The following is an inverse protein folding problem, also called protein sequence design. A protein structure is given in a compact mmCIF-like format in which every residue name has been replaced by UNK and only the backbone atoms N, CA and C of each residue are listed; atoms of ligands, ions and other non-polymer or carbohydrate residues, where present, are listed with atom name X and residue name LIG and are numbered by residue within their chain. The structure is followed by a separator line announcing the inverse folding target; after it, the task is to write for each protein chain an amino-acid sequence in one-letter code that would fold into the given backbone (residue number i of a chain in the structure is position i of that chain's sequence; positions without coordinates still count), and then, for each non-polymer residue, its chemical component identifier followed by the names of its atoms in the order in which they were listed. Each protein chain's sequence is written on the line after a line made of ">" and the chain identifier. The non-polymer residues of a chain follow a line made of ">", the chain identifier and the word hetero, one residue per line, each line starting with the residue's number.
data_IF_082007190522
#
_entry.id   IF_082007190522
#
_cell.length_a   1.000
_cell.length_b   1.000
_cell.length_c   1.000
_cell.angle_alpha   90.00
_cell.angle_beta   90.00
_cell.angle_gamma   90.00
#
_symmetry.space_group_name_H-M   'P 1'
#
loop_
_entity.id
_entity.type
_entity.pdbx_description
1 polymer ?
#
# COMPACT_ATOMS: atom_id res chain seq x y z
N UNK A 1 9.19 14.93 -5.87
CA UNK A 1 8.85 13.10 -5.61
C UNK A 1 9.13 13.16 -6.78
N UNK A 2 10.23 11.66 -6.98
CA UNK A 2 10.32 11.13 -8.34
C UNK A 2 9.08 10.42 -9.16
N UNK A 3 8.30 11.05 -10.43
CA UNK A 3 7.27 9.93 -10.81
C UNK A 3 7.54 8.74 -11.07
N UNK A 4 8.59 8.16 -10.94
CA UNK A 4 9.01 6.58 -11.61
C UNK A 4 8.22 5.72 -10.60
N UNK A 5 7.62 6.41 -9.09
CA UNK A 5 7.44 5.31 -8.14
C UNK A 5 6.27 4.42 -8.72
N UNK A 6 5.08 5.01 -9.53
CA UNK A 6 3.60 4.95 -9.77
C UNK A 6 3.93 3.96 -11.27
N UNK A 7 5.10 3.75 -12.05
CA UNK A 7 4.84 3.31 -13.45
C UNK A 7 4.79 1.70 -13.24
N UNK A 8 5.26 1.25 -12.69
CA UNK A 8 5.29 -0.47 -12.20
C UNK A 8 3.62 -0.09 -11.81
N UNK A 9 3.31 0.02 -11.00
CA UNK A 9 1.66 -0.08 -10.59
C UNK A 9 1.13 0.71 -12.09
N UNK A 10 1.14 1.90 -12.73
CA UNK A 10 0.24 1.99 -13.78
C UNK A 10 0.50 0.90 -15.04
N UNK A 11 1.92 0.01 -15.08
CA UNK A 11 2.14 -1.08 -16.07
C UNK A 11 1.71 -2.49 -15.10
N UNK A 12 1.15 -2.11 -14.36
CA UNK A 12 0.40 -3.95 -13.77
C UNK A 12 -0.53 -4.02 -14.53
N UNK A 13 -0.66 -5.14 -14.93
CA UNK A 13 -1.87 -5.76 -16.13
C UNK A 13 -2.94 -6.44 -15.76
N UNK A 14 -4.28 -6.37 -16.26
CA UNK A 14 -4.95 -7.39 -15.41
C UNK A 14 -4.93 -8.27 -16.71
N UNK A 15 -4.82 -9.92 -15.97
CA UNK A 15 -4.64 -10.83 -16.62
C UNK A 15 -6.05 -11.47 -17.23
N UNK A 16 -6.25 -11.95 -18.26
CA UNK A 16 -7.54 -12.33 -18.64
C UNK A 16 -8.51 -13.74 -18.21
N UNK A 17 -9.21 -13.54 -17.76
CA UNK A 17 -10.30 -14.84 -16.91
C UNK A 17 -9.77 -16.16 -17.81
N UNK A 18 -9.20 -17.04 -17.24
CA UNK A 18 -9.39 -18.83 -17.66
C UNK A 18 -10.08 -18.83 -17.87
N UNK A 19 -10.26 -19.28 -19.85
CA UNK A 19 -11.72 -19.80 -20.21
C UNK A 19 -11.50 -21.48 -19.68
N UNK A 20 -12.96 -22.23 -18.79
CA UNK A 20 -13.14 -23.39 -19.09
C UNK A 20 -13.48 -23.94 -20.47
N UNK A 21 -12.24 -25.22 -20.52
CA UNK A 21 -12.84 -26.19 -21.93
C UNK A 21 -14.32 -26.27 -21.55
N UNK A 22 -14.46 -26.12 -23.38
CA UNK A 22 -16.06 -26.53 -23.75
C UNK A 22 -16.49 -27.85 -23.44
N UNK A 23 -15.69 -28.41 -23.41
CA UNK A 23 -15.75 -30.14 -23.51
C UNK A 23 -15.53 -30.66 -21.59
N UNK A 24 -15.31 -29.49 -20.64
CA UNK A 24 -15.37 -29.94 -19.17
C UNK A 24 -16.80 -30.21 -18.80
N UNK A 25 -17.38 -31.09 -17.77
CA UNK A 25 -18.61 -31.10 -17.64
C UNK A 25 -18.29 -30.93 -15.65
N UNK A 26 -17.15 -31.07 -15.38
CA UNK A 26 -17.28 -31.69 -13.75
C UNK A 26 -17.83 -30.32 -13.25
N UNK A 27 -18.33 -29.44 -13.14
CA UNK A 27 -18.89 -28.11 -12.71
C UNK A 27 -20.41 -28.04 -12.69
N UNK A 28 -21.17 -28.65 -13.85
CA UNK A 28 -22.39 -28.80 -14.32
C UNK A 28 -22.83 -30.04 -14.57
N UNK A 29 -22.11 -31.11 -14.85
CA UNK A 29 -22.50 -32.64 -14.96
C UNK A 29 -23.34 -32.30 -16.41
N UNK A 30 -22.28 -31.27 -17.33
CA UNK A 30 -22.94 -30.96 -18.39
C UNK A 30 -21.84 -29.86 -19.27
N UNK A 31 -21.87 -30.01 -20.36
CA UNK A 31 -20.93 -28.96 -21.02
C UNK A 31 -21.29 -27.29 -20.34
N UNK A 32 -20.38 -26.43 -20.55
CA UNK A 32 -20.27 -25.07 -20.09
C UNK A 32 -21.31 -24.46 -21.22
N UNK A 33 -22.59 -23.86 -20.96
CA UNK A 33 -23.36 -23.56 -22.10
C UNK A 33 -23.08 -21.92 -21.96
N UNK A 34 -23.12 -21.09 -22.79
CA UNK A 34 -23.10 -19.42 -23.11
C UNK A 34 -23.75 -18.86 -23.66
N UNK A 35 -24.42 -17.79 -23.67
CA UNK A 35 -25.50 -17.20 -24.36
C UNK A 35 -25.27 -16.72 -25.62
N UNK A 36 -25.65 -16.98 -26.35
CA UNK A 36 -26.03 -17.14 -28.32
C UNK A 36 -27.13 -16.10 -28.46
N UNK A 37 -26.80 -15.01 -29.37
CA UNK A 37 -28.22 -14.08 -29.77
C UNK A 37 -29.00 -14.92 -30.73
N UNK A 38 -28.33 -15.92 -31.34
CA UNK A 38 -29.18 -16.63 -32.41
C UNK A 38 -29.76 -18.49 -31.87
N UNK A 39 -29.50 -18.52 -30.37
CA UNK A 39 -29.63 -20.05 -30.27
C UNK A 39 -31.23 -19.25 -28.70
N UNK A 40 -32.12 -19.35 -28.37
CA UNK A 40 -33.15 -19.32 -27.56
C UNK A 40 -32.93 -20.21 -26.17
N UNK A 41 -32.68 -21.37 -26.72
CA UNK A 41 -31.68 -22.42 -25.56
C UNK A 41 -31.02 -21.85 -24.82
N UNK A 42 -29.80 -21.10 -24.98
CA UNK A 42 -28.36 -21.12 -24.86
C UNK A 42 -28.52 -19.75 -23.82
N UNK A 43 -30.02 -19.24 -23.72
CA UNK A 43 -30.18 -18.36 -22.99
C UNK A 43 -30.81 -19.31 -21.21
N UNK A 44 -31.65 -19.99 -21.71
CA UNK A 44 -32.45 -20.49 -20.37
C UNK A 44 -31.45 -21.54 -19.80
N UNK A 45 -30.24 -22.16 -20.95
CA UNK A 45 -29.50 -23.34 -20.21
C UNK A 45 -28.31 -22.30 -19.53
N UNK A 46 -27.78 -21.19 -20.24
CA UNK A 46 -26.49 -20.48 -19.55
C UNK A 46 -27.23 -19.45 -18.16
N UNK A 47 -28.38 -19.30 -18.68
CA UNK A 47 -28.79 -18.72 -16.85
C UNK A 47 -29.56 -19.75 -15.69
N UNK A 48 -29.46 -20.83 -15.97
CA UNK A 48 -29.68 -21.92 -14.91
C UNK A 48 -28.34 -22.46 -14.25
N UNK A 49 -26.95 -22.28 -15.65
CA UNK A 49 -25.95 -22.86 -15.02
C UNK A 49 -25.33 -21.86 -14.13
N UNK A 50 -25.52 -20.53 -14.60
CA UNK A 50 -25.13 -19.51 -14.11
C UNK A 50 -25.76 -19.50 -12.35
N UNK A 51 -27.15 -19.34 -12.15
CA UNK A 51 -27.77 -19.30 -10.81
C UNK A 51 -27.09 -20.88 -10.10
N UNK A 52 -26.83 -21.65 -10.92
CA UNK A 52 -26.81 -22.89 -10.32
C UNK A 52 -24.84 -22.83 -9.29
N UNK A 53 -23.84 -21.99 -10.30
CA UNK A 53 -23.08 -22.18 -10.15
C UNK A 53 -22.84 -20.56 -9.00
N UNK A 54 -23.56 -19.59 -8.77
CA UNK A 54 -23.92 -18.75 -7.62
C UNK A 54 -24.34 -19.82 -5.86
N UNK A 55 -24.60 -20.48 -6.45
CA UNK A 55 -25.76 -21.63 -5.08
C UNK A 55 -24.15 -22.34 -4.36
N UNK A 56 -23.66 -23.13 -5.47
CA UNK A 56 -22.55 -23.56 -5.28
C UNK A 56 -21.33 -22.52 -4.27
N UNK A 57 -20.84 -21.46 -4.81
CA UNK A 57 -20.13 -20.30 -4.34
C UNK A 57 -20.67 -19.77 -3.19
N UNK A 58 -21.96 -19.48 -2.96
CA UNK A 58 -22.29 -19.24 -1.85
C UNK A 58 -22.58 -20.10 -0.78
N UNK A 59 -22.07 -21.45 -0.82
CA UNK A 59 -22.29 -22.49 -0.39
C UNK A 59 -20.97 -22.64 0.52
N UNK A 60 -19.86 -21.92 0.25
CA UNK A 60 -18.30 -22.11 0.19
C UNK A 60 -18.09 -21.23 1.11
N UNK A 61 -18.76 -20.22 1.65
CA UNK A 61 -18.84 -19.02 2.82
C UNK A 61 -20.12 -18.27 2.69
N UNK A 62 -21.11 -19.22 3.24
CA UNK A 62 -22.40 -18.67 3.28
C UNK A 62 -22.78 -17.10 3.60
N UNK A 63 -22.39 -16.74 4.76
CA UNK A 63 -21.97 -15.24 5.73
C UNK A 63 -21.52 -14.06 4.82
N UNK A 64 -20.78 -14.79 4.53
CA UNK A 64 -19.31 -13.59 3.50
C UNK A 64 -20.09 -13.50 1.94
N UNK A 65 -20.50 -14.54 1.84
CA UNK A 65 -20.85 -14.48 0.39
C UNK A 65 -22.31 -14.49 0.41
N UNK A 66 -23.12 -13.86 0.74
CA UNK A 66 -24.69 -13.47 0.98
C UNK A 66 -25.47 -13.00 0.10
N UNK A 67 -24.60 -11.85 -0.29
CA UNK A 67 -24.87 -10.55 -1.17
C UNK A 67 -24.93 -11.13 -2.94
N UNK A 68 -24.50 -12.77 -3.29
CA UNK A 68 -24.76 -13.24 -4.20
C UNK A 68 -25.73 -13.75 -4.29
N UNK A 69 -26.81 -13.89 -3.83
CA UNK A 69 -28.29 -13.82 -3.60
C UNK A 69 -28.93 -12.94 -3.90
N UNK A 70 -28.53 -11.75 -3.40
CA UNK A 70 -29.42 -10.47 -4.56
C UNK A 70 -29.12 -10.83 -6.07
N UNK A 71 -27.90 -10.64 -6.60
CA UNK A 71 -27.70 -10.80 -8.23
C UNK A 71 -28.37 -12.54 -8.43
N UNK A 72 -28.42 -13.26 -7.47
CA UNK A 72 -29.03 -14.78 -8.09
C UNK A 72 -30.77 -14.20 -8.21
N UNK A 73 -31.01 -13.42 -7.52
CA UNK A 73 -32.64 -13.11 -7.28
C UNK A 73 -33.13 -12.12 -8.71
N UNK A 74 -32.03 -11.27 -8.77
CA UNK A 74 -31.83 -10.35 -10.49
C UNK A 74 -31.74 -11.07 -11.38
N UNK A 75 -30.69 -12.41 -11.56
CA UNK A 75 -31.38 -13.51 -12.87
C UNK A 75 -32.16 -13.93 -12.83
N UNK A 76 -33.06 -14.19 -11.88
CA UNK A 76 -34.30 -14.60 -11.88
C UNK A 76 -35.01 -13.80 -12.73
N UNK A 77 -35.41 -12.86 -12.47
CA UNK A 77 -35.94 -11.54 -13.66
C UNK A 77 -35.55 -11.31 -14.74
N UNK A 78 -34.48 -12.15 -15.26
CA UNK A 78 -34.38 -11.72 -16.38
C UNK A 78 -34.85 -12.36 -17.17
N UNK A 79 -35.39 -12.27 -18.51
CA UNK A 79 -36.15 -12.72 -19.02
C UNK A 79 -35.68 -12.64 -20.89
N UNK A 80 -35.59 -13.98 -21.68
CA UNK A 80 -35.87 -13.48 -23.04
C UNK A 80 -35.19 -12.22 -23.72
N UNK A 81 -36.40 -11.95 -23.49
CA UNK A 81 -36.78 -10.36 -23.80
C UNK A 81 -36.17 -9.35 -23.59
N UNK A 82 -34.98 -9.21 -22.69
CA UNK A 82 -34.42 -8.02 -22.59
C UNK A 82 -33.49 -7.72 -23.30
N UNK A 83 -32.70 -6.10 -23.68
CA UNK A 83 -32.09 -6.55 -24.60
C UNK A 83 -30.98 -6.96 -24.05
N UNK A 84 -30.47 -7.24 -25.53
CA UNK A 84 -28.84 -8.20 -25.88
C UNK A 84 -27.86 -7.43 -24.84
N UNK A 85 -27.58 -6.07 -24.24
CA UNK A 85 -26.52 -5.42 -23.77
C UNK A 85 -27.09 -5.69 -22.03
N UNK A 86 -27.80 -6.28 -21.68
CA UNK A 86 -28.43 -6.53 -20.69
C UNK A 86 -27.80 -8.46 -20.73
N UNK A 87 -28.63 -8.89 -21.38
CA UNK A 87 -28.25 -10.79 -21.73
C UNK A 87 -26.44 -11.14 -21.49
N UNK A 88 -26.10 -10.19 -22.58
CA UNK A 88 -24.76 -10.29 -23.02
C UNK A 88 -23.46 -10.64 -21.83
N UNK A 89 -23.00 -9.70 -21.52
CA UNK A 89 -22.67 -9.33 -20.41
C UNK A 89 -22.73 -10.20 -18.86
N UNK A 90 -23.66 -10.37 -18.79
CA UNK A 90 -24.10 -11.32 -17.45
C UNK A 90 -23.85 -13.03 -17.50
N UNK A 91 -24.80 -13.14 -18.59
CA UNK A 91 -24.49 -14.58 -19.51
C UNK A 91 -23.56 -15.55 -20.11
N UNK A 92 -22.33 -14.37 -20.33
CA UNK A 92 -21.41 -14.85 -20.94
C UNK A 92 -20.23 -13.99 -20.44
N UNK A 93 -19.69 -12.94 -20.11
CA UNK A 93 -18.70 -12.58 -19.67
C UNK A 93 -18.74 -13.02 -17.79
N UNK A 94 -19.73 -12.54 -17.37
CA UNK A 94 -19.73 -12.70 -16.15
C UNK A 94 -19.85 -14.07 -15.33
N UNK A 95 -20.57 -14.62 -16.49
CA UNK A 95 -20.59 -16.25 -15.81
C UNK A 95 -18.89 -17.24 -16.26
N UNK A 96 -18.54 -16.41 -17.14
CA UNK A 96 -16.79 -16.94 -17.31
C UNK A 96 -16.02 -16.72 -16.29
N UNK A 97 -16.22 -15.48 -15.90
CA UNK A 97 -15.52 -14.72 -14.48
C UNK A 97 -15.83 -15.78 -13.10
N UNK A 98 -16.91 -15.95 -13.11
CA UNK A 98 -17.68 -16.83 -11.82
C UNK A 98 -17.28 -18.51 -12.09
N UNK A 99 -16.88 -18.96 -13.25
CA UNK A 99 -16.38 -20.18 -13.79
C UNK A 99 -15.54 -20.36 -12.97
N UNK A 100 -14.43 -19.22 -13.57
CA UNK A 100 -12.51 -19.47 -13.09
C UNK A 100 -12.28 -19.04 -11.99
N UNK A 101 -13.08 -18.37 -11.50
CA UNK A 101 -13.30 -18.20 -9.78
C UNK A 101 -13.25 -19.53 -8.93
N UNK A 102 -14.86 -20.18 -9.75
CA UNK A 102 -14.66 -21.50 -8.88
C UNK A 102 -13.83 -22.88 -9.19
N UNK A 103 -13.24 -22.31 -10.55
CA UNK A 103 -12.53 -23.61 -11.05
C UNK A 103 -11.32 -23.63 -10.26
N UNK A 104 -10.22 -22.26 -10.58
CA UNK A 104 -9.30 -22.18 -10.19
C UNK A 104 -8.54 -21.53 -8.76
N UNK A 105 -10.08 -20.59 -8.56
CA UNK A 105 -9.84 -19.99 -6.94
C UNK A 105 -10.93 -20.66 -5.95
N UNK A 106 -11.24 -21.29 -5.94
CA UNK A 106 -12.27 -21.77 -5.28
C UNK A 106 -11.78 -22.15 -3.30
N UNK A 107 -10.75 -22.28 -3.13
CA UNK A 107 -10.04 -21.57 -2.10
C UNK A 107 -9.81 -20.69 -1.28
N UNK A 108 -9.90 -19.57 -1.92
CA UNK A 108 -10.30 -18.58 -1.73
C UNK A 108 -11.47 -17.71 -1.09
N UNK A 109 -12.54 -18.42 -1.57
CA UNK A 109 -13.74 -18.08 -1.38
C UNK A 109 -14.36 -18.70 0.36
N UNK A 110 -13.06 -19.67 1.22
CA UNK A 110 -13.34 -19.35 2.45
C UNK A 110 -12.64 -18.63 3.49
N UNK A 111 -11.94 -18.32 2.90
CA UNK A 111 -10.82 -17.34 3.80
C UNK A 111 -11.71 -15.76 3.67
N UNK A 112 -12.45 -15.05 2.98
CA UNK A 112 -12.94 -13.80 2.89
C UNK A 112 -14.06 -13.08 4.34
N UNK A 113 -14.30 -12.45 4.23
CA UNK A 113 -14.78 -11.78 5.25
C UNK A 113 -16.48 -11.09 4.83
N UNK A 114 -17.39 -10.31 5.91
CA UNK A 114 -18.53 -10.11 5.40
C UNK A 114 -18.21 -8.79 4.60
N UNK A 115 -17.53 -8.10 5.76
CA UNK A 115 -16.77 -6.35 5.52
C UNK A 115 -16.59 -6.19 4.35
N UNK A 116 -15.41 -7.21 3.65
CA UNK A 116 -14.96 -6.98 2.44
C UNK A 116 -15.80 -6.44 1.45
N UNK A 117 -17.06 -7.11 1.36
CA UNK A 117 -18.27 -6.68 0.22
C UNK A 117 -19.31 -5.46 0.93
N UNK A 118 -19.28 -5.52 1.93
CA UNK A 118 -20.50 -4.18 2.50
C UNK A 118 -20.91 -3.09 1.71
N UNK A 119 -20.13 -2.93 1.03
CA UNK A 119 -20.45 -1.79 0.03
C UNK A 119 -21.21 -1.94 -1.27
N UNK A 120 -20.74 -2.93 -1.69
CA UNK A 120 -21.61 -3.52 -3.12
C UNK A 120 -22.84 -3.65 -3.34
N UNK A 121 -23.39 -3.48 -4.36
CA UNK A 121 -25.02 -3.26 -4.66
C UNK A 121 -24.80 -4.10 -5.58
N UNK A 122 -25.52 -5.23 -5.81
CA UNK A 122 -25.60 -6.27 -6.98
C UNK A 122 -27.24 -6.40 -6.91
N UNK A 123 -27.59 -5.65 -6.70
CA UNK A 123 -29.40 -4.97 -6.73
C UNK A 123 -29.86 -4.12 -7.90
N UNK A 124 -28.64 -3.66 -8.41
CA UNK A 124 -28.89 -2.52 -8.91
C UNK A 124 -29.41 -2.75 -10.57
N UNK A 125 -28.84 -2.02 -12.04
CA UNK A 125 -29.32 -2.05 -12.99
C UNK A 125 -28.46 -3.45 -13.87
N UNK A 126 -28.70 -4.29 -14.31
CA UNK A 126 -28.08 -5.19 -14.90
C UNK A 126 -26.65 -4.84 -14.94
N UNK A 127 -26.01 -3.21 -15.68
CA UNK A 127 -24.61 -3.23 -15.90
C UNK A 127 -24.13 -3.13 -14.39
N UNK A 128 -24.98 -2.04 -13.67
CA UNK A 128 -24.17 -1.79 -12.25
C UNK A 128 -24.07 -3.32 -11.41
N UNK A 129 -24.82 -4.41 -11.68
CA UNK A 129 -25.09 -5.93 -10.76
C UNK A 129 -23.78 -6.54 -11.59
N UNK A 130 -23.44 -6.26 -12.90
CA UNK A 130 -22.04 -6.73 -13.51
C UNK A 130 -20.69 -5.87 -12.98
N UNK A 131 -20.61 -4.40 -12.74
CA UNK A 131 -19.76 -3.71 -12.53
C UNK A 131 -19.71 -4.20 -10.96
N UNK A 132 -20.23 -4.34 -9.99
CA UNK A 132 -20.04 -4.75 -8.48
C UNK A 132 -20.20 -6.26 -8.78
N UNK A 133 -19.97 -7.06 -9.29
CA UNK A 133 -19.58 -8.57 -9.17
C UNK A 133 -18.63 -8.82 -9.54
N UNK A 134 -18.16 -8.20 -10.84
CA UNK A 134 -16.46 -7.88 -10.94
C UNK A 134 -15.83 -7.34 -10.02
N UNK A 135 -16.18 -6.43 -9.42
CA UNK A 135 -15.21 -6.12 -7.70
C UNK A 135 -15.35 -6.97 -7.20
N UNK A 136 -16.34 -7.64 -6.86
CA UNK A 136 -16.92 -8.60 -5.64
C UNK A 136 -15.45 -9.82 -5.91
N UNK A 137 -15.46 -10.27 -7.49
CA UNK A 137 -14.33 -11.21 -7.71
C UNK A 137 -12.82 -10.93 -7.46
N UNK A 138 -12.97 -9.47 -8.17
CA UNK A 138 -11.29 -8.98 -8.02
C UNK A 138 -11.12 -8.84 -6.82
N UNK A 139 -11.80 -8.71 -5.67
CA UNK A 139 -11.62 -8.96 -4.37
C UNK A 139 -11.29 -10.27 -3.58
N UNK A 140 -11.84 -11.15 -4.48
CA UNK A 140 -11.91 -12.57 -3.96
C UNK A 140 -10.55 -13.13 -4.09
N UNK A 141 -10.30 -12.92 -5.46
CA UNK A 141 -8.88 -13.22 -6.25
C UNK A 141 -7.98 -12.22 -5.34
N UNK A 142 -7.93 -11.27 -5.57
CA UNK A 142 -7.12 -10.74 -4.56
C UNK A 142 -6.10 -11.14 -3.51
N UNK A 143 -6.83 -12.26 -2.70
CA UNK A 143 -6.00 -13.21 -1.73
C UNK A 143 -5.23 -13.91 -2.74
N UNK A 144 -5.59 -14.02 -3.35
CA UNK A 144 -4.38 -15.09 -4.42
C UNK A 144 -2.86 -14.71 -4.83
N UNK A 145 -2.53 -13.06 -4.27
CA UNK A 145 -1.47 -12.54 -5.13
C UNK A 145 -1.51 -11.29 -4.64
N UNK A 146 -0.49 -10.47 -3.89
CA UNK A 146 -0.25 -8.59 -3.67
C UNK A 146 -0.40 -8.06 -5.01
N UNK A 147 0.02 -8.71 -6.58
CA UNK A 147 -0.48 -7.88 -7.53
C UNK A 147 -2.10 -8.30 -7.49
N UNK A 148 -2.65 -9.02 -7.63
CA UNK A 148 -4.27 -9.34 -7.41
C UNK A 148 -5.00 -8.07 -6.41
N UNK A 149 -4.01 -7.91 -5.11
CA UNK A 149 -4.59 -6.50 -4.51
C UNK A 149 -4.36 -5.43 -5.05
N UNK A 150 -3.51 -5.45 -5.90
CA UNK A 150 -2.61 -4.04 -6.70
C UNK A 150 -3.66 -3.73 -7.38
N UNK A 151 -4.32 -4.77 -8.43
CA UNK A 151 -5.63 -4.85 -9.68
C UNK A 151 -6.69 -4.50 -9.17
N UNK A 152 -6.98 -5.09 -7.82
CA UNK A 152 -8.49 -4.93 -7.33
C UNK A 152 -8.67 -3.41 -6.82
N UNK A 153 -7.26 -2.44 -6.13
CA UNK A 153 -6.83 -1.53 -5.81
C UNK A 153 -6.92 -1.23 -6.88
N UNK A 154 -6.42 -0.86 -8.21
CA UNK A 154 -6.00 -0.14 -8.93
C UNK A 154 -7.73 0.27 -10.29
N UNK A 155 -8.71 -0.84 -10.38
CA UNK A 155 -9.94 -0.61 -10.35
C UNK A 155 -10.90 -0.05 -9.58
N UNK A 156 -10.57 -0.01 -8.90
CA UNK A 156 -11.66 0.21 -7.71
C UNK A 156 -11.39 2.09 -7.66
N UNK A 157 -10.14 2.29 -7.53
CA UNK A 157 -9.50 3.19 -7.29
C UNK A 157 -10.08 4.65 -8.64
N UNK A 158 -9.51 4.19 -10.10
CA UNK A 158 -10.05 4.27 -10.82
C UNK A 158 -11.76 4.96 -11.35
N UNK A 159 -12.61 3.56 -10.29
CA UNK A 159 -14.09 4.14 -10.31
C UNK A 159 -14.21 4.91 -9.46
N UNK A 160 -13.74 5.16 -8.24
CA UNK A 160 -13.80 6.02 -7.22
C UNK A 160 -13.47 7.40 -7.53
N UNK A 161 -12.53 7.80 -8.51
CA UNK A 161 -11.90 9.22 -9.01
C UNK A 161 -12.86 9.65 -10.23
N UNK A 162 -13.65 8.43 -11.17
CA UNK A 162 -14.59 8.95 -11.79
C UNK A 162 -15.81 9.63 -11.35
N UNK A 163 -16.48 8.73 -10.15
CA UNK A 163 -17.28 9.31 -9.13
C UNK A 163 -16.98 10.67 -8.51
N UNK A 164 -15.80 10.67 -7.91
CA UNK A 164 -15.69 11.98 -7.15
C UNK A 164 -15.37 13.02 -8.28
N UNK A 165 -14.79 12.70 -9.76
CA UNK A 165 -14.60 14.36 -10.60
C UNK A 165 -16.10 14.49 -10.89
N UNK A 166 -16.91 13.26 -11.40
CA UNK A 166 -18.46 13.76 -11.70
C UNK A 166 -19.07 14.78 -10.76
N UNK A 167 -19.17 14.12 -9.58
CA UNK A 167 -19.84 14.74 -8.30
C UNK A 167 -18.81 16.02 -8.19
N UNK A 168 -17.55 16.51 -8.15
CA UNK A 168 -17.18 18.13 -8.09
C UNK A 168 -17.04 18.36 -9.42
N UNK A 169 -17.27 18.22 -10.34
CA UNK A 169 -17.25 18.93 -12.06
C UNK A 169 -18.70 19.55 -11.80
N UNK A 170 -19.94 18.28 -11.74
CA UNK A 170 -21.09 18.36 -12.35
C UNK A 170 -21.44 18.01 -13.68
N UNK A 171 -20.14 17.36 -13.87
CA UNK A 171 -20.22 16.84 -15.36
C UNK A 171 -21.14 16.29 -16.52
N UNK A 172 -22.16 15.55 -15.33
CA UNK A 172 -22.91 14.54 -15.51
C UNK A 172 -23.99 13.96 -14.44
N UNK A 173 -24.23 13.00 -14.72
CA UNK A 173 -25.42 12.25 -13.88
C UNK A 173 -24.21 11.34 -12.88
N UNK A 174 -24.14 11.40 -11.20
CA UNK A 174 -23.12 10.36 -11.01
C UNK A 174 -23.87 9.07 -10.75
N UNK A 175 -23.93 8.20 -11.70
CA UNK A 175 -24.34 7.21 -11.61
C UNK A 175 -23.35 5.88 -12.65
N UNK A 176 -23.52 4.73 -12.23
CA UNK A 176 -22.44 3.65 -12.74
C UNK A 176 -21.81 3.95 -14.16
N UNK A 177 -23.02 4.52 -15.20
CA UNK A 177 -22.71 4.29 -16.40
C UNK A 177 -21.96 5.56 -16.96
N UNK A 178 -21.93 6.59 -16.32
CA UNK A 178 -20.97 7.63 -16.42
C UNK A 178 -19.80 7.12 -15.56
N UNK A 179 -19.94 6.42 -14.36
CA UNK A 179 -18.30 6.04 -13.94
C UNK A 179 -17.71 5.05 -15.22
N UNK A 180 -18.55 4.38 -15.51
CA UNK A 180 -17.83 3.27 -16.12
C UNK A 180 -17.37 3.68 -17.38
N UNK A 181 -18.35 4.81 -17.87
CA UNK A 181 -17.50 5.63 -19.06
C UNK A 181 -16.35 6.28 -18.95
N UNK A 182 -16.05 7.05 -17.92
CA UNK A 182 -14.72 7.48 -17.25
C UNK A 182 -13.58 6.81 -16.95
N UNK A 183 -14.22 5.25 -16.25
CA UNK A 183 -13.00 4.26 -16.70
C UNK A 183 -12.56 3.84 -17.99
N UNK A 184 -13.60 3.38 -18.63
CA UNK A 184 -13.57 2.80 -20.04
C UNK A 184 -12.76 3.49 -20.88
N UNK A 185 -12.67 4.94 -20.50
CA UNK A 185 -11.34 5.86 -21.24
C UNK A 185 -10.24 5.48 -20.73
N UNK A 186 -10.09 5.60 -19.72
CA UNK A 186 -8.58 5.45 -19.29
C UNK A 186 -7.89 4.24 -19.08
N UNK A 187 -9.31 3.33 -19.45
CA UNK A 187 -8.58 1.75 -18.62
C UNK A 187 -7.34 1.29 -19.74
N UNK A 188 -7.19 1.73 -20.87
CA UNK A 188 -5.88 0.81 -21.42
C UNK A 188 -4.73 1.79 -21.44
N UNK A 189 -4.82 3.05 -20.81
CA UNK A 189 -3.51 3.76 -20.06
C UNK A 189 -3.04 3.28 -19.02
N UNK A 190 -3.97 2.45 -18.40
CA UNK A 190 -3.99 1.74 -16.92
C UNK A 190 -3.59 0.36 -17.03
N UNK A 191 -3.85 -0.26 -18.17
CA UNK A 191 -3.52 -1.94 -18.53
C UNK A 191 -4.66 -2.58 -17.81
N UNK A 192 -5.91 -2.16 -17.91
CA UNK A 192 -7.05 -2.25 -17.62
C UNK A 192 -8.45 -2.77 -18.23
N UNK A 193 -8.82 -3.45 -18.49
CA UNK A 193 -10.21 -4.29 -19.20
C UNK A 193 -11.12 -3.41 -19.36
N UNK A 194 -11.56 -3.03 -20.38
CA UNK A 194 -12.78 -2.57 -20.43
C UNK A 194 -14.10 -2.82 -19.44
N UNK A 195 -15.02 -2.48 -19.05
CA UNK A 195 -16.03 -2.89 -18.63
C UNK A 195 -17.15 -2.55 -19.47
N UNK A 196 -18.40 -3.58 -19.90
CA UNK A 196 -19.22 -3.75 -21.27
C UNK A 196 -20.33 -2.51 -20.35
N UNK A 197 -20.38 -2.03 -20.84
CA UNK A 197 -21.59 -0.77 -20.47
C UNK A 197 -22.07 -0.19 -21.79
N UNK A 198 -23.21 -0.73 -22.63
CA UNK A 198 -23.58 -0.15 -23.81
C UNK A 198 -23.96 0.97 -23.61
N UNK A 199 -24.84 1.33 -22.34
CA UNK A 199 -25.18 2.90 -22.08
C UNK A 199 -24.42 3.85 -21.87
N UNK A 200 -22.92 3.49 -22.23
CA UNK A 200 -22.02 4.72 -22.10
C UNK A 200 -21.85 5.19 -23.06
N UNK A 201 -22.26 4.70 -24.26
CA UNK A 201 -22.68 5.43 -25.53
C UNK A 201 -23.95 6.33 -25.69
N UNK A 202 -24.80 6.10 -24.95
CA UNK A 202 -25.99 6.96 -24.67
C UNK A 202 -26.14 8.35 -23.62
N UNK A 203 -24.95 8.61 -23.05
CA UNK A 203 -24.54 9.81 -22.39
C UNK A 203 -23.30 10.01 -22.55
N UNK A 204 -23.33 11.08 -24.04
CA UNK A 204 -21.87 11.66 -24.07
C UNK A 204 -21.49 13.15 -23.44
N UNK A 205 -19.59 11.73 -23.03
CA UNK A 205 -18.89 13.26 -21.96
C UNK A 205 -18.33 13.55 -23.51
N UNK A 206 -18.36 15.11 -23.10
CA UNK A 206 -17.52 15.37 -24.92
C UNK A 206 -16.09 15.09 -24.28
N UNK A 207 -15.41 14.57 -25.42
CA UNK A 207 -13.65 14.89 -25.35
C UNK A 207 -13.16 15.54 -24.20
N UNK A 208 -13.36 16.53 -24.43
CA UNK A 208 -12.92 17.80 -23.13
C UNK A 208 -13.02 17.24 -21.87
N UNK A 209 -14.27 16.78 -21.58
CA UNK A 209 -14.33 16.17 -20.00
C UNK A 209 -13.37 14.86 -19.93
N UNK A 210 -13.58 14.05 -21.23
CA UNK A 210 -13.05 12.68 -20.96
C UNK A 210 -11.03 12.90 -20.75
N UNK A 211 -10.63 14.18 -21.10
CA UNK A 211 -8.98 14.78 -21.34
C UNK A 211 -9.08 15.12 -19.79
N UNK A 212 -9.88 15.62 -19.31
CA UNK A 212 -9.87 16.56 -17.94
C UNK A 212 -9.99 15.87 -16.82
N UNK A 213 -10.44 14.65 -16.66
CA UNK A 213 -10.40 13.29 -15.77
C UNK A 213 -9.47 12.51 -16.26
N UNK A 214 -8.85 12.49 -17.77
CA UNK A 214 -7.42 11.71 -17.52
C UNK A 214 -6.60 12.70 -16.69
N UNK A 215 -6.27 14.01 -16.94
CA UNK A 215 -5.05 14.55 -15.81
C UNK A 215 -5.61 14.86 -14.86
N UNK A 216 -7.21 14.45 -14.29
CA UNK A 216 -7.46 14.71 -12.75
C UNK A 216 -7.07 13.00 -12.49
N UNK A 217 -7.27 12.04 -13.15
CA UNK A 217 -6.52 10.48 -12.52
C UNK A 217 -5.01 10.89 -12.48
N UNK A 218 -4.23 11.46 -13.17
CA UNK A 218 -3.13 11.02 -12.80
C UNK A 218 -2.32 12.28 -12.00
N UNK A 219 -3.01 13.10 -11.38
CA UNK A 219 -2.32 14.17 -10.75
C UNK A 219 -3.12 13.21 -9.05
N UNK A 220 -4.09 12.84 -9.34
CA UNK A 220 -4.79 11.71 -7.89
C UNK A 220 -3.83 10.52 -7.66
N UNK A 221 -3.09 9.91 -8.64
CA UNK A 221 -2.46 8.93 -8.55
C UNK A 221 -1.18 9.19 -7.87
N UNK A 222 -0.85 9.62 -6.49
CA UNK A 222 0.02 8.98 -5.40
C UNK A 222 0.34 7.07 -4.65
N UNK A 223 2.04 7.48 -4.27
CA UNK A 223 2.14 6.21 -3.22
C UNK A 223 0.94 6.25 -1.98
N UNK A 224 0.84 7.62 -1.49
CA UNK A 224 0.18 7.24 -0.63
C UNK A 224 -1.56 6.44 -0.60
N UNK A 225 -1.92 7.45 -1.72
CA UNK A 225 -3.33 6.67 -2.55
C UNK A 225 -3.08 5.45 -2.61
N UNK A 226 -2.19 4.94 -3.06
CA UNK A 226 -1.38 3.16 -3.04
C UNK A 226 -2.01 2.40 -1.79
N UNK A 227 -1.45 3.14 -1.03
CA UNK A 227 -1.10 2.15 0.24
C UNK A 227 -2.40 2.54 0.97
N UNK A 228 -2.52 3.56 0.83
CA UNK A 228 -4.87 3.79 1.62
C UNK A 228 -5.63 2.37 0.75
N UNK A 229 -5.19 2.69 -0.34
CA UNK A 229 -6.54 1.87 -0.88
C UNK A 229 -6.20 0.45 -0.56
N UNK A 230 -5.53 -0.07 -0.40
CA UNK A 230 -4.27 -1.83 -0.61
C UNK A 230 -4.51 -1.90 1.36
N UNK A 231 -3.92 -0.97 1.86
CA UNK A 231 -4.68 -1.16 3.40
C UNK A 231 -5.51 -1.60 4.12
N UNK A 232 -6.87 -1.17 3.57
CA UNK A 232 -8.08 -1.80 3.92
C UNK A 232 -8.63 -2.89 2.87
N UNK A 233 -7.44 -3.73 2.94
CA UNK A 233 -8.19 -4.65 1.61
C UNK A 233 -7.31 -5.78 1.97
N UNK A 234 -5.68 -5.34 2.56
CA UNK A 234 -4.72 -6.51 2.80
C UNK A 234 -5.01 -7.58 4.36
N UNK A 235 -5.25 -8.59 3.76
CA UNK A 235 -5.61 -9.00 4.75
C UNK A 235 -4.53 -10.31 4.97
N UNK A 236 -3.98 -10.07 6.43
CA UNK A 236 -2.96 -10.94 7.18
C UNK A 236 -3.66 -12.27 7.73
N UNK A 237 -4.03 -13.74 7.59
CA UNK A 237 -4.65 -14.22 8.93
C UNK A 237 -4.24 -14.04 9.88
N UNK A 238 -5.02 -14.02 11.00
CA UNK A 238 -4.71 -14.10 12.61
C UNK A 238 -3.73 -15.79 12.69
N UNK A 239 -4.33 -16.43 12.34
CA UNK A 239 -3.79 -17.88 12.28
C UNK A 239 -2.50 -17.88 11.15
N UNK A 240 -1.36 -18.64 10.95
CA UNK A 240 -0.51 -19.04 9.84
C UNK A 240 -1.32 -19.68 9.19
N UNK A 241 -1.29 -19.05 7.82
CA UNK A 241 -1.06 -20.09 6.76
C UNK A 241 -0.24 -19.93 5.44
N UNK A 242 0.28 -21.03 5.38
CA UNK A 242 1.06 -21.47 4.40
C UNK A 242 0.94 -20.66 2.98
N UNK A 243 0.17 -20.99 2.55
CA UNK A 243 -0.12 -21.18 1.03
C UNK A 243 -0.35 -19.35 0.89
N UNK A 244 -1.96 -19.17 2.18
CA UNK A 244 -1.78 -17.49 1.58
C UNK A 244 -0.70 -16.75 1.91
N UNK A 245 0.49 -17.32 3.01
CA UNK A 245 1.53 -16.14 3.06
C UNK A 245 2.31 -16.46 1.83
N UNK A 246 2.91 -17.33 1.22
CA UNK A 246 3.55 -17.17 0.44
C UNK A 246 3.05 -16.59 -1.21
N UNK A 247 1.69 -16.75 -1.06
CA UNK A 247 0.66 -16.20 -2.41
C UNK A 247 1.35 -14.85 -2.18
N UNK A 248 0.99 -13.80 -1.20
CA UNK A 248 0.67 -12.48 -0.82
C UNK A 248 2.45 -12.32 -0.28
N UNK A 249 3.27 -12.60 -0.03
CA UNK A 249 4.63 -12.35 0.09
C UNK A 249 6.29 -12.24 -0.92
N UNK A 250 6.16 -11.25 -1.39
CA UNK A 250 8.19 -11.64 -2.11
C UNK A 250 8.21 -12.92 -1.52
N UNK A 251 9.16 -13.61 -2.46
CA UNK A 251 9.90 -14.70 -1.86
C UNK A 251 10.95 -14.84 -0.74
N UNK A 252 11.23 -13.31 -1.27
CA UNK A 252 12.69 -12.88 -0.15
C UNK A 252 12.29 -12.34 1.23
N UNK A 253 11.26 -12.11 1.30
CA UNK A 253 10.69 -11.95 2.57
C UNK A 253 9.70 -13.06 3.40
N UNK A 254 9.40 -13.62 2.93
CA UNK A 254 8.59 -15.10 3.35
C UNK A 254 9.35 -15.97 4.69
N UNK A 255 10.47 -16.02 4.63
CA UNK A 255 11.43 -16.94 5.67
C UNK A 255 11.64 -15.75 6.73
N UNK A 256 11.27 -14.52 6.57
CA UNK A 256 11.89 -13.70 7.80
C UNK A 256 10.68 -13.01 8.57
N UNK A 257 9.48 -13.02 7.49
CA UNK A 257 8.37 -12.16 7.65
C UNK A 257 7.84 -13.41 8.83
N UNK A 258 7.64 -14.76 7.82
CA UNK A 258 6.65 -15.72 8.95
C UNK A 258 6.79 -15.95 10.57
N UNK A 259 8.26 -15.74 10.89
CA UNK A 259 8.65 -15.73 12.10
C UNK A 259 8.17 -14.79 12.80
N UNK A 260 8.00 -13.49 12.31
CA UNK A 260 8.21 -11.95 12.68
C UNK A 260 6.91 -11.76 13.50
N UNK A 261 5.87 -12.51 12.60
CA UNK A 261 4.06 -11.92 12.61
C UNK A 261 3.58 -12.64 13.66
N UNK A 262 4.20 -14.43 13.37
CA UNK A 262 3.71 -15.44 14.33
C UNK A 262 4.12 -16.04 15.35
N UNK A 263 3.36 -16.22 16.29
CA UNK A 263 4.49 -16.65 17.61
C UNK A 263 4.67 -18.89 17.23
N UNK A 264 5.05 -19.44 18.39
CA UNK A 264 4.86 -20.66 18.38
C UNK A 264 3.85 -21.22 18.31
N UNK A 265 2.42 -20.67 18.75
CA UNK A 265 1.21 -21.21 18.64
C UNK A 265 0.60 -20.86 17.14
N UNK A 266 1.46 -20.15 16.26
CA UNK A 266 1.05 -20.19 15.00
C UNK A 266 -0.09 -18.55 15.18
N UNK A 267 -0.04 -18.45 16.22
CA UNK A 267 -1.01 -17.13 16.37
C UNK A 267 -0.01 -15.62 15.68
N UNK A 268 -0.71 -14.24 15.14
CA UNK A 268 -0.23 -13.35 15.07
C UNK A 268 -0.62 -12.47 16.15
N UNK A 269 0.71 -11.63 16.55
CA UNK A 269 0.72 -10.58 17.44
C UNK A 269 0.74 -9.05 17.08
N UNK A 270 -0.18 -8.43 17.56
CA UNK A 270 0.19 -7.25 16.95
C UNK A 270 -0.05 -6.70 15.59
N UNK A 271 -1.19 -7.59 15.00
CA UNK A 271 -1.47 -7.20 13.52
C UNK A 271 -1.69 -5.81 12.96
N UNK A 272 -2.35 -4.79 14.36
CA UNK A 272 -2.96 -3.72 13.60
C UNK A 272 -1.88 -2.66 13.34
N UNK A 273 -0.60 -3.14 14.24
CA UNK A 273 0.44 -1.93 13.75
C UNK A 273 1.23 -2.79 12.82
N UNK A 274 1.71 -4.16 13.00
CA UNK A 274 2.86 -5.07 11.96
C UNK A 274 2.09 -5.17 10.87
N UNK A 275 0.71 -5.07 10.46
CA UNK A 275 0.49 -5.67 8.87
C UNK A 275 0.56 -4.41 8.13
N UNK A 276 0.31 -3.27 8.86
CA UNK A 276 1.00 -1.95 7.66
C UNK A 276 2.42 -1.97 7.37
N UNK A 277 3.25 -2.28 8.16
CA UNK A 277 4.87 -2.51 8.04
C UNK A 277 4.93 -3.27 6.89
N UNK A 278 4.28 -4.67 7.08
CA UNK A 278 4.72 -5.95 6.03
C UNK A 278 4.13 -5.33 4.94
N UNK A 279 3.07 -4.85 4.41
CA UNK A 279 2.41 -4.75 3.79
C UNK A 279 3.44 -3.09 3.08
N UNK A 280 4.05 -2.48 3.76
CA UNK A 280 4.52 -0.82 3.33
C UNK A 280 5.84 -1.45 2.68
N UNK A 281 6.87 -2.74 3.71
CA UNK A 281 8.10 -3.11 3.21
C UNK A 281 7.62 -4.11 1.57
N UNK A 282 6.65 -4.80 1.66
CA UNK A 282 6.10 -5.36 0.48
C UNK A 282 6.30 -5.05 -0.69
N UNK A 283 5.42 -3.96 -0.83
CA UNK A 283 5.39 -2.65 -1.68
C UNK A 283 6.56 -2.06 -2.19
N UNK A 284 7.53 -1.86 -1.17
CA UNK A 284 8.72 -1.22 -1.48
C UNK A 284 9.59 -2.03 -2.23
N UNK A 285 9.40 -3.37 -1.21
CA UNK A 285 10.54 -4.58 -2.26
C UNK A 285 10.55 -5.04 -3.36
N UNK A 286 8.85 -4.59 -3.99
CA UNK A 286 8.65 -4.57 -5.46
C UNK A 286 8.77 -3.13 -6.46
N UNK A 287 8.72 -2.14 -5.56
CA UNK A 287 9.35 -1.04 -6.23
C UNK A 287 8.16 -0.46 -6.45
N UNK A 288 6.96 -0.19 -6.00
CA UNK A 288 5.39 0.36 -6.42
C UNK A 288 5.30 1.63 -5.61
N UNK A 289 6.30 1.61 -4.21
CA UNK A 289 6.78 2.76 -3.39
C UNK A 289 8.34 2.66 -2.81
N UNK A 290 8.32 4.08 -2.55
CA UNK A 290 10.02 3.85 -2.34
C UNK A 290 9.46 4.73 -0.90
N UNK A 291 10.99 5.05 -0.25
CA UNK A 291 11.11 5.66 1.14
C UNK A 291 9.73 5.44 2.02
N UNK A 292 9.01 4.91 2.18
CA UNK A 292 8.23 4.40 3.21
C UNK A 292 8.34 4.14 4.45
N UNK A 293 9.31 3.08 3.90
CA UNK A 293 10.16 2.24 5.06
C UNK A 293 11.67 2.66 4.97
N UNK A 294 12.19 3.31 5.47
CA UNK A 294 13.51 3.40 5.71
C UNK A 294 14.32 2.13 7.10
N UNK A 295 15.07 1.23 6.48
CA UNK A 295 15.69 -0.37 7.07
C UNK A 295 17.08 0.06 7.36
N UNK A 296 17.50 0.05 8.21
CA UNK A 296 18.69 0.05 8.60
C UNK A 296 18.96 -1.96 9.57
N UNK A 297 20.19 -2.34 8.82
CA UNK A 297 20.72 -3.23 9.91
C UNK A 297 21.93 -3.32 10.14
N UNK A 298 22.03 -3.45 11.74
CA UNK A 298 23.02 -3.68 12.40
C UNK A 298 23.17 -5.30 12.68
N UNK A 299 24.59 -5.33 11.97
CA UNK A 299 25.57 -6.88 11.98
C UNK A 299 25.49 -6.86 13.11
N UNK A 300 25.52 -7.07 14.54
CA UNK A 300 25.86 -7.36 15.62
C UNK A 300 25.65 -9.07 16.11
N UNK A 301 25.84 -9.38 17.10
CA UNK A 301 25.59 -10.83 17.55
C UNK A 301 23.87 -11.73 17.37
N UNK A 302 23.02 -10.31 17.51
CA UNK A 302 21.93 -10.70 17.41
C UNK A 302 21.19 -10.66 16.15
N UNK A 303 22.01 -9.97 15.23
CA UNK A 303 21.41 -9.44 14.11
C UNK A 303 19.91 -8.36 14.22
N UNK A 304 20.10 -7.12 14.23
CA UNK A 304 19.22 -6.39 14.62
C UNK A 304 19.04 -5.84 13.37
N UNK A 305 17.85 -5.50 13.01
CA UNK A 305 17.01 -4.31 11.67
C UNK A 305 15.93 -3.20 13.04
N UNK A 306 16.19 -2.20 12.31
CA UNK A 306 15.13 -1.29 12.67
C UNK A 306 14.71 -0.94 11.30
N UNK A 307 13.31 -0.85 11.37
CA UNK A 307 11.94 -0.60 10.44
C UNK A 307 11.38 0.75 10.59
N UNK A 308 11.92 2.54 10.39
CA UNK A 308 10.94 3.31 10.47
C UNK A 308 10.20 3.49 8.99
N UNK A 309 9.13 3.82 10.42
CA UNK A 309 7.73 4.70 9.44
C UNK A 309 7.58 5.96 9.38
N UNK A 310 6.55 6.66 9.01
CA UNK A 310 6.46 7.82 9.43
C UNK A 310 5.62 8.14 11.31
N UNK A 311 4.69 6.87 11.33
CA UNK A 311 3.88 6.87 12.70
C UNK A 311 4.48 5.59 13.58
N UNK A 312 5.56 4.82 13.54
CA UNK A 312 6.11 3.80 14.45
C UNK A 312 7.91 3.51 13.93
N UNK A 313 8.39 3.25 15.12
CA UNK A 313 9.53 2.82 14.94
C UNK A 313 9.44 1.09 15.07
N UNK A 314 9.61 0.31 14.20
CA UNK A 314 9.97 -1.64 14.84
C UNK A 314 11.27 -1.89 14.95
N UNK A 315 11.42 -3.05 15.62
CA UNK A 315 12.47 -3.51 16.08
C UNK A 315 12.56 -4.94 15.43
N UNK A 316 13.58 -5.51 14.20
CA UNK A 316 13.73 -6.92 14.42
C UNK A 316 14.77 -7.15 15.00
N UNK A 317 14.77 -8.35 16.05
CA UNK A 317 15.78 -8.71 16.64
C UNK A 317 15.16 -10.25 16.63
N UNK A 318 16.33 -10.99 17.05
CA UNK A 318 16.74 -12.89 17.13
C UNK A 318 16.43 -12.84 18.69
N UNK A 319 15.28 -13.73 18.97
CA UNK A 319 14.94 -14.57 20.32
C UNK A 319 15.24 -15.69 20.29
N UNK A 320 15.83 -16.51 21.71
CA UNK A 320 15.59 -17.78 21.83
C UNK A 320 14.57 -17.75 22.45
N UNK A 321 13.99 -18.32 21.62
CA UNK A 321 12.32 -18.90 22.11
C UNK A 321 12.21 -19.81 22.91
N UNK A 322 12.36 -20.13 24.18
CA UNK A 322 12.24 -21.39 25.34
C UNK A 322 11.49 -22.03 25.00
N UNK A 323 9.89 -21.96 24.39
CA UNK A 323 9.00 -22.54 24.04
C UNK A 323 8.94 -23.74 23.53
N UNK A 324 9.47 -23.15 22.07
CA UNK A 324 10.05 -23.98 21.11
C UNK A 324 11.29 -24.48 20.56
N UNK A 325 12.10 -24.06 21.66
CA UNK A 325 13.42 -24.64 21.48
C UNK A 325 14.35 -24.15 20.53
N UNK A 326 13.42 -22.81 19.29
CA UNK A 326 14.38 -22.40 18.72
C UNK A 326 14.66 -20.91 18.48
N UNK A 327 15.76 -20.69 17.91
CA UNK A 327 15.72 -19.34 17.48
C UNK A 327 15.36 -18.60 16.33
N UNK A 328 14.54 -17.63 16.36
CA UNK A 328 13.62 -16.74 15.75
C UNK A 328 13.45 -15.20 15.30
N UNK A 329 13.02 -14.98 14.65
CA UNK A 329 13.11 -13.61 14.28
C UNK A 329 11.67 -13.59 15.03
N UNK A 330 11.67 -11.88 15.82
CA UNK A 330 10.06 -11.39 15.93
C UNK A 330 10.04 -10.10 15.20
N UNK A 331 9.31 -9.26 15.12
CA UNK A 331 9.17 -7.71 14.72
C UNK A 331 8.36 -7.16 15.85
N UNK A 332 8.88 -5.97 16.60
CA UNK A 332 7.77 -5.62 17.56
C UNK A 332 8.16 -4.17 17.32
N UNK A 333 6.91 -3.45 18.18
CA UNK A 333 7.13 -1.89 18.12
C UNK A 333 8.40 -1.94 18.92
N UNK A 334 9.01 -0.58 18.81
CA UNK A 334 9.81 0.06 19.94
C UNK A 334 8.97 0.89 21.14
N UNK A 335 9.28 0.47 22.34
CA UNK A 335 8.04 0.74 23.32
C UNK A 335 8.76 1.93 24.29
N UNK A 336 10.23 2.20 24.21
CA UNK A 336 10.63 3.36 24.86
C UNK A 336 10.50 2.82 26.28
N UNK A 337 10.95 1.57 26.19
CA UNK A 337 11.41 1.13 27.40
C UNK A 337 13.00 0.63 27.48
N UNK A 338 13.25 0.49 29.17
CA UNK A 338 14.63 0.39 29.22
C UNK A 338 15.33 -0.49 28.60
N UNK A 339 14.83 -1.56 28.19
CA UNK A 339 15.05 -2.61 27.57
C UNK A 339 15.49 -2.61 26.22
N UNK A 340 14.47 -1.99 25.42
CA UNK A 340 14.60 -1.02 23.77
C UNK A 340 15.72 0.06 23.86
N UNK A 341 15.79 0.59 25.10
CA UNK A 341 16.61 1.49 25.32
C UNK A 341 18.51 0.84 25.20
N UNK A 342 18.00 0.00 26.20
CA UNK A 342 19.97 -0.93 25.87
C UNK A 342 20.09 -1.23 24.88
N UNK A 343 19.02 -1.99 24.09
CA UNK A 343 19.62 -2.76 22.67
C UNK A 343 19.73 -1.17 21.65
N UNK A 344 19.03 -0.24 21.79
CA UNK A 344 19.63 0.75 20.83
C UNK A 344 21.23 0.98 21.57
N UNK A 345 21.57 1.16 22.19
CA UNK A 345 22.76 1.77 23.25
C UNK A 345 23.76 0.78 22.27
N UNK A 346 23.87 -0.61 22.38
CA UNK A 346 24.45 -1.52 22.02
C UNK A 346 24.67 -1.82 20.66
N UNK A 347 23.22 -1.56 19.88
CA UNK A 347 23.78 -1.12 18.42
C UNK A 347 24.30 0.06 18.16
N UNK A 348 24.44 1.26 18.57
CA UNK A 348 25.26 1.87 18.21
C UNK A 348 26.55 2.11 18.45
N UNK A 349 26.52 1.73 19.62
CA UNK A 349 28.35 1.28 19.83
C UNK A 349 29.18 0.49 18.84
N UNK A 350 28.10 -0.75 18.17
CA UNK A 350 28.50 -1.44 17.48
C UNK A 350 28.46 -1.07 15.51
N UNK A 351 28.07 0.09 15.65
CA UNK A 351 27.50 1.01 14.25
C UNK A 351 28.79 1.56 14.25
N UNK A 352 29.18 2.52 15.55
CA UNK A 352 30.19 3.23 15.96
C UNK A 352 31.52 3.14 15.51
N UNK A 353 31.79 1.73 16.53
CA UNK A 353 32.69 0.87 16.61
C UNK A 353 33.42 0.40 14.94
N UNK A 354 32.36 -0.09 13.92
CA UNK A 354 32.06 -0.19 13.04
C UNK A 354 32.46 0.84 11.75
N UNK A 355 32.97 2.12 12.20
CA UNK A 355 32.22 3.65 11.25
C UNK A 355 31.45 3.40 10.44
N UNK A 356 30.31 2.62 10.79
CA UNK A 356 29.26 2.71 9.78
C UNK A 356 28.23 3.61 9.94
N UNK A 357 27.72 3.89 8.96
CA UNK A 357 27.05 5.44 8.55
C UNK A 357 25.82 5.11 9.57
N UNK A 358 25.77 6.36 10.44
CA UNK A 358 24.56 6.90 11.17
C UNK A 358 23.86 7.30 10.04
N UNK A 359 23.32 7.39 9.12
CA UNK A 359 22.54 8.24 8.14
C UNK A 359 21.02 7.09 8.01
N UNK A 360 21.38 6.46 8.40
CA UNK A 360 20.15 5.11 8.31
C UNK A 360 19.01 5.35 9.23
N UNK A 361 19.82 5.44 11.20
CA UNK A 361 19.29 5.13 11.97
C UNK A 361 17.65 6.19 12.08
N UNK A 362 16.77 5.59 12.32
CA UNK A 362 15.35 6.44 12.99
C UNK A 362 15.44 7.61 13.88
N UNK A 363 15.14 8.33 13.35
CA UNK A 363 15.27 10.05 13.28
C UNK A 363 14.97 9.54 15.24
N UNK A 364 13.52 9.07 15.16
CA UNK A 364 13.57 8.85 17.33
C UNK A 364 14.73 8.30 18.12
N UNK A 365 15.77 7.17 17.08
CA UNK A 365 16.58 6.76 17.46
C UNK A 365 17.76 7.78 17.72
N UNK A 366 17.87 8.30 16.46
CA UNK A 366 19.25 9.40 16.89
C UNK A 366 18.96 10.45 17.79
N UNK A 367 17.73 11.05 18.03
CA UNK A 367 17.58 11.49 19.18
C UNK A 367 17.69 11.69 20.58
N UNK A 368 17.10 10.16 20.89
CA UNK A 368 17.45 9.02 22.03
C UNK A 368 19.29 8.83 22.26
N UNK A 369 19.42 9.00 21.28
CA UNK A 369 21.26 8.59 21.39
C UNK A 369 21.71 9.97 21.71
N UNK A 370 21.76 10.94 21.08
CA UNK A 370 21.98 12.34 21.24
C UNK A 370 21.67 12.70 23.00
N UNK A 371 20.42 12.53 23.76
CA UNK A 371 20.11 12.26 24.72
C UNK A 371 21.63 11.84 25.82
N UNK A 372 22.28 11.14 25.12
CA UNK A 372 23.20 10.33 26.06
C UNK A 372 25.06 10.12 25.80
N UNK A 373 24.99 9.96 24.69
CA UNK A 373 26.13 10.03 24.24
C UNK A 373 26.44 11.62 23.55
N UNK A 374 26.80 12.12 24.54
CA UNK A 374 27.13 13.82 24.27
C UNK A 374 28.61 14.10 23.71
N UNK A 375 29.12 13.03 23.63
CA UNK A 375 30.41 13.44 22.78
C UNK A 375 30.27 12.87 21.89
N UNK A 376 29.35 11.77 20.97
CA UNK A 376 29.14 11.83 19.61
C UNK A 376 28.14 12.41 19.20
N UNK A 377 27.76 14.00 20.02
CA UNK A 377 26.81 14.48 19.58
C UNK A 377 26.99 15.22 18.43
N UNK A 378 28.40 15.78 17.88
CA UNK A 378 28.37 16.24 16.43
C UNK A 378 28.01 15.31 15.21
N UNK A 379 28.55 13.96 15.48
CA UNK A 379 28.03 12.80 14.23
C UNK A 379 26.91 12.37 14.30
N UNK A 380 25.52 12.50 15.52
CA UNK A 380 24.35 12.65 15.65
C UNK A 380 23.83 13.49 15.28
N UNK A 381 24.20 14.97 15.28
CA UNK A 381 23.43 15.90 14.80
C UNK A 381 23.40 15.99 13.08
N UNK A 382 25.16 15.43 12.58
CA UNK A 382 25.47 15.58 11.29
C UNK A 382 24.56 14.62 10.62
N UNK A 383 24.14 13.41 11.40
CA UNK A 383 23.22 12.15 10.47
C UNK A 383 22.10 12.90 10.76
N UNK A 384 21.24 13.29 11.74
CA UNK A 384 20.18 13.91 11.63
C UNK A 384 19.59 15.45 10.65
N UNK A 385 21.14 16.31 10.05
CA UNK A 385 20.56 17.04 9.39
C UNK A 385 20.77 16.36 7.82
N UNK A 386 21.52 15.00 7.69
CA UNK A 386 21.81 14.73 6.40
C UNK A 386 20.09 14.28 6.02
N UNK A 387 19.67 13.34 7.09
CA UNK A 387 17.90 12.86 7.18
C UNK A 387 17.11 13.64 6.36
N UNK A 388 17.09 15.20 6.24
CA UNK A 388 16.61 16.18 5.41
C UNK A 388 14.98 16.27 6.01
N UNK A 389 14.95 15.37 7.29
CA UNK A 389 13.44 15.29 7.91
C UNK A 389 12.97 16.82 8.52
N UNK A 390 11.98 17.18 8.84
CA UNK A 390 11.25 18.11 10.25
C UNK A 390 11.08 17.60 11.21
N UNK A 391 11.60 18.24 12.65
CA UNK A 391 11.95 17.99 13.63
C UNK A 391 10.47 18.31 14.21
N UNK A 392 9.95 17.57 14.87
CA UNK A 392 8.49 17.78 15.55
C UNK A 392 9.03 18.73 17.01
N UNK A 393 8.63 20.03 17.11
CA UNK A 393 8.62 20.63 17.92
C UNK A 393 8.86 20.42 19.52
N UNK A 394 8.31 19.09 19.72
CA UNK A 394 8.53 18.59 20.84
C UNK A 394 9.93 18.20 21.04
N UNK A 395 10.75 17.86 20.34
CA UNK A 395 11.85 17.39 20.18
C UNK A 395 13.00 17.72 19.65
N UNK A 396 12.43 19.32 19.33
CA UNK A 396 13.81 20.42 19.15
C UNK A 396 14.22 21.10 20.49
N UNK A 397 13.42 20.77 21.69
CA UNK A 397 13.95 20.86 22.97
C UNK A 397 15.10 20.18 23.13
N UNK A 398 14.98 18.80 23.10
CA UNK A 398 16.60 17.77 23.20
C UNK A 398 17.54 18.83 22.62
N UNK A 399 17.19 19.08 21.15
CA UNK A 399 18.22 19.43 20.16
C UNK A 399 18.82 20.47 20.78
N UNK A 400 17.99 21.82 21.30
CA UNK A 400 17.95 22.98 22.09
C UNK A 400 19.00 22.64 23.02
N UNK A 401 19.06 21.82 24.49
CA UNK A 401 19.13 21.55 25.81
C UNK A 401 20.49 21.01 25.34
N UNK A 402 21.10 20.45 24.33
CA UNK A 402 22.31 19.68 24.05
C UNK A 402 22.76 21.21 23.11
N UNK A 403 22.66 21.95 22.03
CA UNK A 403 23.02 23.07 21.48
C UNK A 403 23.57 23.81 22.64
N UNK A 404 22.66 24.06 23.12
CA UNK A 404 23.53 25.09 24.52
C UNK A 404 24.62 24.23 25.34
N UNK A 405 24.30 22.95 25.86
CA UNK A 405 25.80 22.87 26.57
C UNK A 405 26.82 22.67 25.94
N UNK A 406 27.10 22.76 24.25
CA UNK A 406 28.11 22.79 23.52
C UNK A 406 28.88 23.89 24.05
N UNK A 407 29.95 23.59 24.78
CA UNK A 407 30.84 24.90 25.08
C UNK A 407 31.83 24.91 23.54
N UNK A 408 31.77 24.04 22.91
CA UNK A 408 32.62 24.10 21.91
C UNK A 408 31.56 25.32 20.50
N UNK A 409 30.76 25.88 21.31
CA UNK A 409 29.99 26.50 20.16
C UNK A 409 30.75 28.37 20.37
N UNK A 410 31.16 28.50 21.53
CA UNK A 410 32.24 29.12 22.29
C UNK A 410 33.80 29.75 22.16
N UNK A 411 33.90 28.12 21.43
CA UNK A 411 35.70 28.30 21.12
C UNK A 411 36.05 29.01 19.88
N UNK A 412 36.39 29.21 19.39
CA UNK A 412 37.02 29.91 18.27
C UNK A 412 37.73 28.75 17.25
N UNK A 413 37.36 28.28 16.29
CA UNK A 413 38.40 27.14 15.74
C UNK A 413 37.99 25.48 16.06
N UNK A 414 36.92 25.97 16.59
CA UNK A 414 36.18 24.08 17.09
C UNK A 414 35.51 23.53 15.82
N UNK A 415 35.04 22.70 15.53
CA UNK A 415 34.26 21.63 14.66
C UNK A 415 32.78 21.90 14.52
N UNK A 416 32.36 23.24 15.24
CA UNK A 416 30.80 23.77 15.34
C UNK A 416 30.88 24.57 13.62
N UNK A 417 31.64 25.23 13.54
CA UNK A 417 31.25 25.61 11.93
C UNK A 417 30.82 24.59 10.82
N UNK A 418 31.22 23.62 10.59
CA UNK A 418 30.84 22.28 9.55
C UNK A 418 29.34 22.67 10.23
N UNK A 419 28.50 22.16 11.43
CA UNK A 419 27.30 22.03 11.61
C UNK A 419 26.47 23.03 10.95
N UNK A 420 26.70 24.21 11.24
CA UNK A 420 25.98 25.16 10.46
C UNK A 420 25.99 25.52 9.53
N UNK A 421 27.20 25.02 8.21
CA UNK A 421 27.20 25.21 7.13
C UNK A 421 26.35 23.95 6.53
N UNK A 422 26.52 22.95 7.11
CA UNK A 422 25.95 21.52 6.18
C UNK A 422 24.22 21.75 6.68
N UNK A 423 23.98 22.30 7.88
CA UNK A 423 22.49 22.65 8.11
C UNK A 423 21.95 23.35 7.19
N UNK A 424 22.68 24.55 6.34
CA UNK A 424 22.81 25.54 5.84
C UNK A 424 22.26 24.98 4.42
N UNK A 425 23.44 24.14 3.60
CA UNK A 425 23.32 23.40 2.38
C UNK A 425 22.13 22.22 2.71
N UNK A 426 21.87 21.26 3.58
CA UNK A 426 20.66 20.69 3.50
C UNK A 426 19.59 21.25 3.73
N UNK A 427 19.14 22.90 4.17
CA UNK A 427 17.97 23.51 3.87
C UNK A 427 17.35 23.07 5.33
N UNK A 428 17.73 23.37 6.54
CA UNK A 428 17.34 22.76 7.72
C UNK A 428 17.22 24.05 8.70
N UNK A 429 16.29 25.09 8.51
CA UNK A 429 15.74 25.71 8.88
C UNK A 429 15.47 25.98 10.73
N UNK A 430 14.91 24.87 10.89
CA UNK A 430 15.12 24.22 12.86
C UNK A 430 15.98 24.49 13.16
N UNK A 431 17.00 23.70 12.96
CA UNK A 431 18.66 23.24 13.42
C UNK A 431 19.16 24.73 13.17
N UNK A 432 19.49 25.20 11.95
CA UNK A 432 19.56 26.53 11.88
C UNK A 432 19.59 27.98 12.72
N UNK A 433 18.08 27.81 13.08
CA UNK A 433 17.48 28.63 13.92
C UNK A 433 17.91 28.24 15.38
N UNK A 434 18.19 26.89 15.92
CA UNK A 434 18.56 26.58 17.16
C UNK A 434 20.31 26.92 17.11
N UNK A 435 20.83 27.25 16.48
CA UNK A 435 22.25 27.18 16.57
C UNK A 435 22.73 28.29 16.30
N UNK A 436 22.06 29.35 16.03
CA UNK A 436 21.61 30.77 16.05
C UNK A 436 21.59 31.45 17.05
N UNK A 437 20.18 30.52 17.93
CA UNK A 437 19.82 31.24 18.82
C UNK A 437 20.94 31.03 20.60
N UNK A 438 21.61 29.87 19.93
CA UNK A 438 22.52 29.51 20.75
C UNK A 438 24.06 29.56 20.84
N UNK A 439 24.18 30.77 20.26
CA UNK A 439 25.83 30.87 19.67
C UNK A 439 26.04 31.96 19.83
N UNK A 440 27.88 32.70 19.91
CA UNK A 440 27.99 34.12 20.05
C UNK A 440 27.52 34.70 18.83
N UNK A 441 26.99 36.16 18.48
CA UNK A 441 26.46 36.58 17.72
C UNK A 441 27.70 37.27 16.39
N UNK A 442 28.86 37.12 17.18
CA UNK A 442 30.47 37.47 15.95
C UNK A 442 30.52 35.99 15.70
N UNK A 443 30.70 34.76 16.10
CA UNK A 443 31.16 33.43 15.15
C UNK A 443 29.93 33.05 14.07
N UNK A 444 28.93 33.64 14.65
CA UNK A 444 27.25 32.74 13.57
C UNK A 444 27.62 33.88 12.11
N UNK A 445 28.15 35.39 12.29
CA UNK A 445 28.29 36.65 11.54
C UNK A 445 29.45 35.39 10.37
N UNK A 446 30.10 35.52 11.06
CA UNK A 446 31.33 35.14 10.28
C UNK A 446 31.57 33.61 9.13
N UNK A 447 30.44 32.51 10.06
CA UNK A 447 30.29 31.76 9.42
C UNK A 447 28.94 31.69 7.71
N UNK A 448 28.43 32.73 8.47
CA UNK A 448 27.20 32.93 7.28
C UNK A 448 28.11 33.84 6.34
N UNK A 449 28.99 34.97 6.83
CA UNK A 449 29.81 35.25 5.39
C UNK A 449 30.06 34.49 4.53
N UNK A 450 31.28 33.64 5.17
CA UNK A 450 31.97 32.86 4.52
C UNK A 450 30.98 31.76 3.83
N UNK A 451 30.23 31.12 4.51
CA UNK A 451 28.93 30.59 3.52
C UNK A 451 28.14 31.55 2.02
N UNK A 452 27.62 33.07 2.67
CA UNK A 452 27.40 33.24 1.51
C UNK A 452 28.07 34.17 0.57
N UNK A 453 29.64 33.87 0.80
CA UNK A 453 31.00 34.14 -0.31
C UNK A 453 30.75 32.43 -1.42
N UNK A 454 30.98 31.81 -0.14
CA UNK A 454 31.24 30.52 -1.22
C UNK A 454 29.84 29.76 -2.53
N UNK A 455 28.87 30.61 -1.71
CA UNK A 455 27.09 30.25 -2.38
C UNK A 455 27.26 31.35 -3.10
N UNK A 456 28.20 32.68 -3.90
CA UNK A 456 28.07 33.38 -4.84
C UNK A 456 26.63 34.68 -4.14
N UNK A 457 26.27 34.69 -3.26
CA UNK A 457 25.43 35.73 -2.37
C UNK A 457 26.04 36.84 -1.70
N UNK A 458 27.26 36.47 -1.90
CA UNK A 458 28.15 38.15 -1.55
C UNK A 458 28.56 38.85 -2.71
N UNK A 459 27.78 39.64 -3.79
CA UNK A 459 28.42 40.22 -4.47
C UNK A 459 29.45 41.36 -3.63
N UNK A 460 30.60 41.22 -4.45
CA UNK A 460 31.95 42.96 -3.62
C UNK A 460 30.97 44.12 -4.45
N UNK A 461 30.28 44.57 -3.42
CA UNK A 461 30.22 46.30 -3.90
C UNK A 461 30.85 47.21 -2.89
#
# INVERSE_FOLDING_TARGET
>A
MPRYSMEKFIGLKEEVVKDIPAADQTLYDSYPVYYSRDNAESFHQSKNQLIYLLDKITIENAPALAQLQVLKKRLVELVANHAEVEKQPILTDLKKRFESLYFYNQALLKSVHVEQFTDLTLGACYQGAYSNAVMLIDRIIAGDSLNNYLLSAKREFIQQQAFHFISATGSGVADIHGVNRLYNHVASSYNMQLIPDSWTLAREFEVTVLNEFAGYLRDAVTPLALLSLVQNKFVIPEIYDPQLMDEILPEHLRADWRCALYDAESKANDLERTGPLLLKVSLQSIGFIEDFVKVVAVQSMRNIKFYQTDDDIFIQEYIDDEVLCIDRYIVRVCQDSEEDYQLVKECYQVLREKSASLQGLPQGILLKLLDEYKEDAFSLIAALIDQGKEIAEADIFTIQAFLGQLDFLKVTGSTGAPILAVALDRGHPQIVKQIIDNSPYAQVINILIAYAASHGVLSTG
#
